data_IF_241115849154
#
_entry.id   IF_241115849154
#
_cell.length_a   1.000
_cell.length_b   1.000
_cell.length_c   1.000
_cell.angle_alpha   90.00
_cell.angle_beta   90.00
_cell.angle_gamma   90.00
#
_symmetry.space_group_name_H-M   'P 1'
#
loop_
_entity.id
_entity.type
_entity.pdbx_description
1 polymer ?
#
# COMPACT_ATOMS: atom_id res chain seq x y z
N UNK A 1 -6.38 8.18 12.65
CA UNK A 1 -6.55 6.87 13.48
C UNK A 1 -7.60 6.15 12.89
N UNK A 2 -7.97 5.36 12.13
CA UNK A 2 -8.82 4.35 11.69
C UNK A 2 -7.88 3.00 10.48
N UNK A 3 -6.78 3.62 9.73
CA UNK A 3 -6.03 2.89 8.32
C UNK A 3 -5.57 2.00 9.08
N UNK A 4 -4.98 2.20 10.37
CA UNK A 4 -4.24 1.36 10.93
C UNK A 4 -4.62 -0.25 11.46
N UNK A 5 -5.92 -0.21 11.63
CA UNK A 5 -6.44 -1.45 12.37
C UNK A 5 -7.73 -2.31 11.33
N UNK A 6 -7.21 -1.79 10.18
CA UNK A 6 -7.56 -2.58 9.11
C UNK A 6 -6.72 -3.28 8.43
N UNK A 7 -5.52 -2.52 7.91
CA UNK A 7 -4.71 -3.66 7.63
C UNK A 7 -3.82 -4.78 8.94
N UNK A 8 -4.07 -4.79 9.94
CA UNK A 8 -3.34 -5.65 10.77
C UNK A 8 -4.01 -7.04 10.79
N UNK A 9 -4.80 -7.67 10.48
CA UNK A 9 -5.80 -8.76 11.18
C UNK A 9 -5.79 -9.59 10.39
N UNK A 10 -5.84 -9.00 9.00
CA UNK A 10 -6.39 -10.14 7.55
C UNK A 10 -5.79 -10.00 6.75
N UNK A 11 -5.06 -9.51 6.13
CA UNK A 11 -4.54 -9.30 4.92
C UNK A 11 -2.74 -9.78 4.56
N UNK A 12 -2.07 -9.91 6.31
CA UNK A 12 -0.54 -9.71 6.45
C UNK A 12 -0.83 -11.01 7.33
N UNK A 13 0.42 -12.10 7.00
CA UNK A 13 0.71 -13.12 7.85
C UNK A 13 1.61 -13.30 8.25
N UNK A 14 2.21 -14.04 9.50
CA UNK A 14 3.35 -14.18 9.70
C UNK A 14 4.32 -15.02 8.97
N UNK A 15 5.40 -14.10 8.71
CA UNK A 15 6.60 -14.81 7.61
C UNK A 15 6.28 -13.97 6.27
N UNK A 16 5.60 -13.04 6.04
CA UNK A 16 5.10 -12.52 4.84
C UNK A 16 6.44 -11.58 4.74
N UNK A 17 6.76 -11.58 3.31
CA UNK A 17 8.03 -10.44 2.94
C UNK A 17 6.61 -9.33 2.36
N UNK A 18 6.93 -8.17 3.02
CA UNK A 18 6.57 -6.77 2.67
C UNK A 18 7.01 -6.16 2.49
N UNK A 19 6.22 -5.12 1.40
CA UNK A 19 7.48 -3.86 0.98
C UNK A 19 6.58 -2.75 1.30
N UNK A 20 7.07 -1.78 1.40
CA UNK A 20 6.47 -0.63 2.15
C UNK A 20 6.77 0.49 1.30
N UNK A 21 5.52 1.23 0.53
CA UNK A 21 5.52 2.42 -0.26
C UNK A 21 5.66 3.49 0.78
N UNK A 22 6.11 4.88 0.15
CA UNK A 22 6.44 6.29 0.91
C UNK A 22 5.55 6.88 1.71
N UNK A 23 4.93 7.15 2.87
CA UNK A 23 4.19 7.84 3.33
C UNK A 23 2.70 7.29 4.36
N UNK A 24 1.81 7.19 4.07
CA UNK A 24 1.11 6.09 4.71
C UNK A 24 1.43 4.92 5.00
N UNK A 25 1.58 3.77 3.80
CA UNK A 25 2.19 2.35 3.87
C UNK A 25 3.00 2.32 5.33
N UNK A 26 3.58 3.06 5.44
CA UNK A 26 4.97 3.21 6.58
C UNK A 26 4.75 2.96 7.71
N UNK A 27 3.42 3.56 8.03
CA UNK A 27 2.55 3.37 9.39
C UNK A 27 2.03 1.66 9.72
N UNK A 28 1.99 1.26 8.64
CA UNK A 28 1.41 -0.33 8.62
C UNK A 28 2.48 -1.09 10.28
N UNK A 29 3.65 -1.35 10.07
CA UNK A 29 4.48 -1.78 11.01
C UNK A 29 4.01 -1.57 12.23
N UNK A 30 3.66 -0.58 12.93
CA UNK A 30 3.65 -0.17 13.79
C UNK A 30 2.02 -0.31 14.64
N UNK A 31 1.11 -1.21 13.83
CA UNK A 31 0.20 -1.73 14.13
C UNK A 31 -0.32 -3.01 13.52
N UNK A 32 0.77 -4.59 13.92
CA UNK A 32 0.81 -5.58 13.53
C UNK A 32 0.52 -6.00 14.91
N UNK A 33 -0.31 -6.71 14.73
CA UNK A 33 -0.37 -7.99 15.64
C UNK A 33 0.92 -8.30 16.24
N UNK A 34 1.41 -8.79 17.73
CA UNK A 34 2.49 -9.04 18.56
C UNK A 34 2.62 -10.23 18.04
N UNK A 35 1.86 -11.12 17.44
CA UNK A 35 2.13 -12.57 16.83
C UNK A 35 2.38 -12.51 15.16
N UNK A 36 2.33 -11.54 14.78
CA UNK A 36 2.21 -11.52 13.32
C UNK A 36 4.20 -10.86 12.92
N UNK A 37 4.75 -11.36 12.50
CA UNK A 37 6.10 -10.51 12.34
C UNK A 37 6.33 -11.30 10.64
N UNK A 38 6.70 -9.68 10.50
CA UNK A 38 6.87 -9.67 8.53
C UNK A 38 7.76 -9.11 8.59
N UNK A 39 8.78 -9.91 7.55
CA UNK A 39 10.06 -9.47 6.75
C UNK A 39 9.86 -8.23 5.99
N UNK A 40 10.23 -7.14 6.40
CA UNK A 40 10.29 -5.91 5.54
C UNK A 40 11.56 -5.72 4.66
N UNK A 41 11.17 -5.65 3.59
CA UNK A 41 11.81 -5.59 2.50
C UNK A 41 11.92 -4.32 2.23
N UNK A 42 12.84 -3.55 1.63
CA UNK A 42 13.26 -2.07 0.90
C UNK A 42 14.09 -2.04 -0.70
N UNK A 43 13.37 -1.70 -1.96
CA UNK A 43 13.72 -2.25 -2.88
C UNK A 43 14.96 -1.51 -3.38
N UNK A 44 16.11 -0.88 -2.40
CA UNK A 44 16.85 -0.03 -2.58
C UNK A 44 18.19 -1.23 -1.89
N UNK A 45 17.56 -2.46 -1.52
CA UNK A 45 18.32 -3.34 -0.97
C UNK A 45 18.50 -3.92 0.65
N UNK A 46 17.67 -4.30 1.09
CA UNK A 46 17.33 -4.86 2.64
C UNK A 46 16.40 -5.75 2.67
N UNK A 47 16.11 -6.77 3.27
CA UNK A 47 15.40 -7.61 4.04
C UNK A 47 15.58 -7.72 5.46
N UNK A 48 14.54 -7.30 6.12
CA UNK A 48 14.77 -7.19 7.40
C UNK A 48 14.89 -6.08 8.17
N UNK A 49 14.35 -5.05 7.39
CA UNK A 49 14.44 -3.91 7.61
C UNK A 49 13.40 -3.35 9.15
N UNK A 50 14.23 -3.15 10.11
CA UNK A 50 13.64 -2.45 11.30
C UNK A 50 13.48 -1.07 11.50
N UNK A 51 12.93 -0.62 13.09
CA UNK A 51 12.33 0.92 12.59
C UNK A 51 13.29 2.12 12.22
N UNK A 52 12.69 2.97 12.70
CA UNK A 52 13.72 4.18 12.73
C UNK A 52 14.32 4.16 13.69
N UNK A 53 15.36 4.60 13.69
CA UNK A 53 16.56 4.28 14.88
C UNK A 53 16.18 5.84 15.93
N UNK A 54 16.30 5.66 17.24
CA UNK A 54 16.26 6.92 18.06
C UNK A 54 17.00 8.00 17.79
N UNK A 55 16.73 9.33 17.80
CA UNK A 55 17.89 10.71 17.59
C UNK A 55 19.05 10.61 17.91
N UNK A 56 19.87 10.62 17.45
CA UNK A 56 21.27 10.24 17.28
C UNK A 56 22.26 9.08 17.02
N UNK A 57 21.06 7.97 16.57
CA UNK A 57 21.74 6.96 16.83
C UNK A 57 21.60 6.28 15.42
N UNK A 58 21.66 7.38 14.43
CA UNK A 58 20.99 7.39 12.57
C UNK A 58 22.30 6.79 12.48
N UNK A 59 22.12 5.53 11.44
CA UNK A 59 23.41 5.08 10.77
C UNK A 59 22.77 5.59 9.26
N UNK A 60 24.12 6.60 8.57
CA UNK A 60 23.50 7.42 7.42
C UNK A 60 23.72 6.17 6.66
N UNK A 61 24.56 4.72 6.27
CA UNK A 61 24.23 4.23 5.55
C UNK A 61 23.26 2.73 5.21
N UNK A 62 22.09 3.59 6.23
CA UNK A 62 21.28 3.00 6.60
C UNK A 62 19.65 3.04 6.15
N UNK A 63 19.56 3.49 5.14
CA UNK A 63 18.34 4.23 4.08
C UNK A 63 17.15 3.56 4.44
N UNK A 64 15.89 3.82 3.93
CA UNK A 64 14.68 3.02 3.08
C UNK A 64 14.74 3.63 1.65
N UNK A 65 14.05 2.73 0.74
CA UNK A 65 13.58 3.75 -0.78
C UNK A 65 13.31 5.07 -0.44
N UNK A 66 12.89 5.94 0.66
CA UNK A 66 12.29 6.60 0.53
C UNK A 66 13.25 7.95 1.33
N UNK A 67 14.67 7.42 1.18
CA UNK A 67 15.20 7.93 2.36
C UNK A 67 15.45 8.42 3.89
N UNK A 68 14.70 7.89 4.39
CA UNK A 68 14.41 8.07 5.78
C UNK A 68 15.48 6.67 6.46
N UNK A 69 16.16 7.37 7.49
CA UNK A 69 16.94 5.99 8.32
C UNK A 69 15.94 5.14 8.95
N UNK A 70 16.75 3.59 8.97
CA UNK A 70 16.19 2.71 9.66
C UNK A 70 17.46 2.01 10.58
N UNK A 71 16.46 0.85 11.28
CA UNK A 71 17.53 0.04 11.59
C UNK A 71 18.03 -1.15 11.04
N UNK A 72 18.64 -2.16 11.44
CA UNK A 72 18.68 -3.54 11.04
C UNK A 72 18.68 -4.47 11.87
N UNK A 73 17.36 -5.46 11.94
CA UNK A 73 16.95 -6.33 12.66
C UNK A 73 17.64 -7.43 12.61
N UNK A 74 18.01 -7.94 13.94
CA UNK A 74 19.01 -9.21 13.63
C UNK A 74 18.55 -10.23 12.67
N UNK A 75 19.63 -10.77 11.82
CA UNK A 75 19.40 -11.48 10.51
C UNK A 75 18.80 -10.79 9.18
N UNK A 76 18.95 -9.65 9.38
CA UNK A 76 18.87 -8.56 8.40
C UNK A 76 20.18 -9.13 7.48
N UNK A 77 19.55 -8.46 5.59
CA UNK A 77 20.71 -9.09 5.54
C UNK A 77 20.56 -8.00 3.93
N UNK A 78 21.64 -7.53 4.10
CA UNK A 78 21.75 -6.30 2.86
C UNK A 78 22.24 -6.85 1.54
N UNK A 79 21.97 -5.99 0.08
CA UNK A 79 22.25 -6.61 -1.26
C UNK A 79 22.26 -5.85 -1.96
N UNK A 80 23.33 -5.80 -3.40
CA UNK A 80 22.72 -4.63 -4.35
C UNK A 80 21.47 -4.70 -4.95
N UNK A 81 21.12 -3.07 -5.54
CA UNK A 81 19.64 -3.48 -6.04
C UNK A 81 19.66 -4.06 -7.25
N UNK A 82 20.48 -5.11 -7.97
CA UNK A 82 20.10 -5.93 -8.76
C UNK A 82 19.46 -6.94 -8.18
N UNK A 83 19.95 -7.78 -7.44
CA UNK A 83 19.65 -8.95 -6.59
C UNK A 83 18.34 -7.93 -5.97
N UNK A 84 18.15 -7.01 -5.45
CA UNK A 84 16.28 -6.58 -4.88
C UNK A 84 15.53 -6.38 -5.60
N UNK A 85 15.44 -6.08 -7.20
CA UNK A 85 14.68 -6.07 -7.87
C UNK A 85 14.51 -7.70 -8.51
N UNK A 86 15.56 -8.58 -8.53
CA UNK A 86 15.55 -9.98 -8.80
C UNK A 86 14.72 -10.68 -7.80
N UNK A 87 14.62 -10.40 -6.60
CA UNK A 87 13.95 -10.81 -5.66
C UNK A 87 12.24 -10.15 -5.80
N UNK A 88 11.83 -8.82 -6.25
CA UNK A 88 10.28 -8.63 -6.59
C UNK A 88 10.13 -8.92 -7.85
N UNK A 89 10.96 -8.88 -8.81
CA UNK A 89 10.26 -9.68 -10.43
C UNK A 89 10.52 -11.46 -10.07
N UNK A 90 10.91 -11.80 -9.47
CA UNK A 90 10.79 -13.36 -9.24
C UNK A 90 9.82 -13.79 -8.43
N UNK A 91 9.15 -12.60 -7.77
CA UNK A 91 7.53 -13.53 -7.10
C UNK A 91 7.91 -14.03 -5.61
N UNK A 92 9.10 -12.81 -4.83
CA UNK A 92 9.26 -13.20 -3.89
C UNK A 92 9.45 -12.34 -2.63
N UNK A 93 8.44 -11.30 -3.35
CA UNK A 93 7.79 -10.17 -2.00
C UNK A 93 5.86 -10.68 -1.94
N UNK A 94 5.94 -10.87 -0.93
CA UNK A 94 4.46 -11.57 -0.69
C UNK A 94 3.09 -10.29 -0.75
N UNK A 95 3.48 -8.97 -0.31
CA UNK A 95 2.74 -8.07 0.02
C UNK A 95 3.34 -6.66 -0.73
N UNK A 96 2.79 -6.07 -1.79
CA UNK A 96 2.95 -4.65 -1.91
C UNK A 96 2.31 -3.63 -1.19
N UNK A 97 2.80 -2.92 -0.33
CA UNK A 97 1.63 -1.79 0.09
C UNK A 97 1.70 -0.42 -0.38
N UNK A 98 1.30 0.10 -1.20
CA UNK A 98 1.50 1.67 -1.71
C UNK A 98 0.30 2.52 -1.90
N UNK A 99 0.92 3.56 -1.53
CA UNK A 99 -0.20 4.76 -1.54
C UNK A 99 -0.84 5.29 -3.22
N UNK A 100 -1.24 5.86 -3.26
CA UNK A 100 -2.20 5.99 -4.87
C UNK A 100 -2.77 7.69 -5.15
N UNK A 101 -2.51 8.08 -6.66
CA UNK A 101 -2.90 9.41 -6.93
C UNK A 101 -4.39 8.99 -7.25
N UNK A 102 -4.73 7.45 -8.05
CA UNK A 102 -5.64 6.95 -8.48
C UNK A 102 -5.46 6.10 -8.48
N UNK A 103 -6.99 5.07 -8.15
CA UNK A 103 -7.36 4.01 -8.60
C UNK A 103 -8.58 3.71 -9.56
N UNK A 104 -8.59 2.65 -10.14
CA UNK A 104 -9.56 2.52 -10.77
C UNK A 104 -10.78 1.10 -10.85
N UNK A 105 -11.72 1.18 -11.25
CA UNK A 105 -12.74 -0.06 -11.34
C UNK A 105 -11.95 -1.75 -11.55
N UNK A 106 -10.92 -1.53 -12.35
CA UNK A 106 -10.02 -2.42 -12.95
C UNK A 106 -8.80 -2.63 -12.15
N UNK A 107 -8.56 -2.25 -10.72
CA UNK A 107 -7.42 -2.16 -10.58
C UNK A 107 -5.69 -1.59 -11.12
N UNK A 108 -6.51 -0.67 -12.27
CA UNK A 108 -5.38 -0.04 -12.74
C UNK A 108 -4.77 1.31 -11.67
N UNK A 109 -3.41 1.29 -11.52
CA UNK A 109 -3.05 2.25 -10.62
C UNK A 109 -2.49 3.53 -11.35
N UNK A 110 -2.69 4.63 -10.44
CA UNK A 110 -1.51 6.07 -11.38
C UNK A 110 -1.26 6.44 -9.45
N UNK A 111 0.26 6.59 -9.83
CA UNK A 111 0.59 7.11 -8.21
C UNK A 111 2.38 7.75 -8.36
N UNK A 112 2.47 8.14 -9.22
CA UNK A 112 4.09 8.74 -10.20
C UNK A 112 3.91 9.84 -10.23
N UNK A 113 2.89 10.45 -11.84
CA UNK A 113 3.34 11.58 -11.66
C UNK A 113 1.48 12.39 -12.02
N UNK A 114 1.62 13.80 -11.85
CA UNK A 114 0.47 14.64 -12.31
C UNK A 114 0.75 15.54 -13.24
N UNK A 115 0.29 15.54 -14.39
CA UNK A 115 0.69 16.38 -15.84
C UNK A 115 0.83 17.90 -15.19
N UNK A 116 1.95 18.40 -15.42
CA UNK A 116 2.45 19.86 -15.30
C UNK A 116 2.93 20.49 -13.63
N UNK A 117 3.23 18.95 -12.89
CA UNK A 117 3.92 19.92 -11.79
C UNK A 117 5.08 18.73 -11.75
N UNK A 118 5.90 19.10 -10.53
CA UNK A 118 7.31 18.49 -10.49
C UNK A 118 7.20 16.80 -10.73
N UNK A 119 7.60 16.13 -11.51
CA UNK A 119 7.29 14.24 -11.42
C UNK A 119 8.91 14.27 -10.80
N UNK A 120 8.86 13.45 -9.27
CA UNK A 120 10.19 12.88 -8.56
C UNK A 120 10.29 11.63 -9.47
N UNK A 121 9.51 11.17 -10.37
CA UNK A 121 9.64 9.66 -10.83
C UNK A 121 8.92 8.49 -10.23
N UNK A 122 8.77 7.66 -10.77
CA UNK A 122 8.02 6.33 -10.42
C UNK A 122 8.77 5.19 -8.87
N UNK A 123 10.19 5.32 -9.38
CA UNK A 123 11.15 4.57 -8.51
C UNK A 123 10.95 2.73 -8.59
N UNK A 124 10.72 1.94 -8.00
CA UNK A 124 10.62 0.53 -8.03
C UNK A 124 9.03 0.43 -8.19
N UNK A 125 8.11 1.17 -8.32
CA UNK A 125 6.85 1.08 -7.89
C UNK A 125 6.30 -0.23 -9.13
N UNK A 126 6.39 0.38 -10.33
CA UNK A 126 6.36 -0.57 -11.55
C UNK A 126 6.74 -2.20 -11.40
N UNK A 127 7.87 -1.88 -10.63
CA UNK A 127 8.24 -3.26 -10.49
C UNK A 127 7.30 -4.18 -9.32
N UNK A 128 7.20 -3.48 -8.14
CA UNK A 128 6.81 -4.24 -7.02
C UNK A 128 5.28 -4.17 -7.28
N UNK A 129 4.40 -3.24 -8.15
CA UNK A 129 3.11 -3.66 -8.53
C UNK A 129 3.36 -4.93 -9.30
N UNK A 130 3.90 -5.14 -10.25
CA UNK A 130 3.72 -6.63 -10.87
C UNK A 130 4.49 -8.07 -10.30
N UNK A 131 5.02 -7.73 -9.61
CA UNK A 131 6.17 -8.73 -8.95
C UNK A 131 5.60 -9.31 -7.43
N UNK A 132 4.68 -8.09 -7.13
CA UNK A 132 4.23 -8.74 -6.16
C UNK A 132 3.15 -9.88 -6.13
N UNK A 133 2.85 -10.90 -5.19
CA UNK A 133 1.94 -11.81 -4.91
C UNK A 133 0.27 -10.87 -5.20
N UNK A 134 0.19 -9.98 -3.62
CA UNK A 134 -0.86 -9.01 -3.19
C UNK A 134 -0.65 -7.74 -3.36
N UNK A 135 -1.30 -6.79 -4.12
CA UNK A 135 -0.67 -5.87 -3.99
C UNK A 135 -1.92 -4.94 -3.45
N UNK A 136 -1.90 -4.20 -2.43
CA UNK A 136 -2.86 -3.39 -1.23
C UNK A 136 -2.39 -1.96 -1.20
N UNK A 137 -3.45 -0.87 -1.70
CA UNK A 137 -3.17 0.13 -1.71
C UNK A 137 -3.75 0.84 -0.52
N UNK A 138 -2.90 2.11 0.24
CA UNK A 138 -2.95 2.48 1.65
C UNK A 138 -3.19 4.04 1.53
N UNK A 139 -4.01 4.31 1.37
CA UNK A 139 -4.73 5.96 0.78
C UNK A 139 -5.52 6.55 1.24
N UNK A 140 -5.96 8.42 1.54
CA UNK A 140 -6.98 8.74 1.94
C UNK A 140 -8.33 8.42 0.29
N UNK A 141 -9.00 8.18 1.06
CA UNK A 141 -10.64 7.84 -0.28
C UNK A 141 -10.57 9.59 -1.25
N UNK A 142 -10.08 10.23 -0.75
CA UNK A 142 -10.45 11.63 -1.57
C UNK A 142 -9.28 12.63 -1.22
N UNK A 143 -9.17 13.62 -2.11
CA UNK A 143 -8.27 14.77 -2.59
C UNK A 143 -8.81 15.99 -2.76
N UNK A 144 -8.78 16.56 -1.69
CA UNK A 144 -9.63 17.99 -1.42
C UNK A 144 -11.22 17.82 -1.73
N UNK A 145 -11.80 16.40 -1.68
CA UNK A 145 -13.18 16.27 -1.73
C UNK A 145 -13.30 15.67 -3.22
N UNK A 146 -12.12 15.67 -3.98
CA UNK A 146 -12.63 14.78 -5.01
C UNK A 146 -12.01 13.20 -4.95
N UNK A 147 -13.01 12.65 -5.65
CA UNK A 147 -12.51 11.02 -5.57
C UNK A 147 -11.48 10.72 -6.34
N UNK A 148 -10.49 9.71 -5.73
CA UNK A 148 -9.37 8.98 -5.64
C UNK A 148 -9.65 7.74 -6.35
N UNK A 149 -10.67 6.80 -6.32
CA UNK A 149 -11.25 5.91 -6.62
C UNK A 149 -12.35 5.91 -7.76
N UNK A 150 -11.64 5.94 -8.68
CA UNK A 150 -12.15 6.59 -10.14
C UNK A 150 -13.08 5.56 -11.35
N UNK A 151 -13.50 5.66 -12.00
CA UNK A 151 -14.44 4.67 -13.11
C UNK A 151 -12.90 3.94 -13.94
N UNK A 152 -12.60 5.18 -14.38
CA UNK A 152 -11.27 5.12 -15.17
C UNK A 152 -10.14 5.77 -14.55
N UNK A 153 -8.76 5.74 -14.63
CA UNK A 153 -7.65 6.52 -14.40
C UNK A 153 -7.89 7.79 -15.20
N UNK A 154 -7.13 8.55 -15.00
CA UNK A 154 -7.05 9.61 -16.24
C UNK A 154 -5.39 10.43 -15.71
N UNK A 155 -5.22 10.09 -15.13
CA UNK A 155 -3.11 10.36 -14.65
C UNK A 155 -2.92 8.85 -15.30
N UNK A 156 -1.33 9.11 -16.02
CA UNK A 156 -0.64 8.57 -16.34
C UNK A 156 -0.33 7.05 -15.41
N UNK A 157 -0.63 6.02 -15.55
CA UNK A 157 -0.60 4.73 -14.82
C UNK A 157 0.58 4.13 -14.68
N UNK A 158 1.06 3.89 -13.25
CA UNK A 158 1.93 3.05 -13.40
C UNK A 158 2.26 1.54 -13.57
N UNK A 159 0.76 0.92 -13.11
CA UNK A 159 0.72 -0.52 -13.56
C UNK A 159 -0.91 -0.67 -14.05
N UNK A 160 -1.70 -1.18 -14.69
CA UNK A 160 -2.62 -1.85 -15.39
C UNK A 160 -2.83 -3.29 -14.36
N UNK A 161 -4.30 -2.89 -13.92
CA UNK A 161 -5.20 -4.25 -13.06
C UNK A 161 -4.31 -5.12 -12.41
N UNK A 162 -3.60 -4.09 -11.52
CA UNK A 162 -2.35 -4.76 -10.61
C UNK A 162 -3.04 -4.51 -9.37
N UNK A 163 -3.75 -3.71 -8.59
CA UNK A 163 -4.40 -3.93 -7.85
C UNK A 163 -5.39 -4.83 -6.97
N UNK A 164 -4.98 -5.30 -6.06
CA UNK A 164 -6.45 -6.17 -5.40
C UNK A 164 -6.88 -5.54 -3.86
N UNK A 165 -7.12 -4.54 -3.44
CA UNK A 165 -7.39 -4.32 -2.18
C UNK A 165 -6.72 -2.68 -2.13
N UNK A 166 -8.13 -1.72 -1.89
CA UNK A 166 -7.96 -0.57 -1.53
C UNK A 166 -8.20 0.05 -0.20
N UNK A 167 -7.48 0.15 1.09
CA UNK A 167 -7.75 0.99 1.59
C UNK A 167 -7.97 2.07 2.43
N UNK A 168 -8.92 2.62 2.91
CA UNK A 168 -9.12 4.37 2.97
C UNK A 168 -9.41 4.23 4.33
N UNK A 169 -9.57 6.08 5.24
CA UNK A 169 -10.36 5.89 6.29
C UNK A 169 -11.66 5.65 6.36
N UNK A 170 -12.48 5.91 5.02
CA UNK A 170 -14.01 5.25 4.96
C UNK A 170 -14.50 3.95 5.28
N UNK A 171 -13.76 2.75 4.39
CA UNK A 171 -13.39 1.56 4.08
C UNK A 171 -12.94 1.09 3.85
N UNK A 172 -12.63 -0.50 3.07
CA UNK A 172 -11.92 -1.74 2.68
C UNK A 172 -12.60 -1.95 1.35
N UNK A 173 -12.25 -2.02 0.00
CA UNK A 173 -12.63 -2.38 -1.00
C UNK A 173 -11.96 -2.86 -1.65
N UNK A 174 -12.31 -4.52 -2.01
CA UNK A 174 -11.64 -5.40 -3.11
C UNK A 174 -11.90 -5.25 -4.38
N UNK A 175 -11.16 -4.79 -4.91
CA UNK A 175 -10.93 -5.09 -6.28
C UNK A 175 -11.08 -6.54 -7.18
N UNK A 176 -12.03 -6.61 -8.01
CA UNK A 176 -12.65 -8.37 -8.29
C UNK A 176 -12.74 -8.00 -9.91
N UNK A 177 -13.01 -9.22 -10.75
CA UNK A 177 -13.37 -9.04 -11.95
C UNK A 177 -14.39 -8.45 -12.43
N UNK A 178 -15.59 -8.53 -11.89
CA UNK A 178 -17.01 -7.90 -11.33
C UNK A 178 -17.38 -6.42 -10.95
N UNK A 179 -16.40 -5.76 -10.65
CA UNK A 179 -15.90 -4.31 -10.05
C UNK A 179 -15.59 -4.31 -8.71
N UNK A 180 -15.26 -2.78 -8.26
CA UNK A 180 -15.19 -2.80 -6.60
C UNK A 180 -16.07 -3.47 -5.61
N UNK A 181 -15.92 -4.32 -5.19
CA UNK A 181 -16.86 -4.42 -4.00
C UNK A 181 -16.19 -3.90 -2.27
N UNK A 182 -17.36 -3.24 -1.52
CA UNK A 182 -16.88 -2.71 -0.42
C UNK A 182 -17.30 -3.58 0.59
N UNK A 183 -16.48 -4.30 0.86
CA UNK A 183 -15.63 -5.56 2.40
C UNK A 183 -16.23 -4.74 3.52
N UNK A 184 -15.67 -3.71 3.84
CA UNK A 184 -15.53 -3.13 5.38
C UNK A 184 -16.21 -1.30 5.17
N UNK A 185 -16.84 -1.29 5.88
CA UNK A 185 -17.05 0.29 6.29
C UNK A 185 -16.72 1.27 7.85
N UNK A 186 -15.92 2.26 7.82
CA UNK A 186 -15.55 2.91 8.92
C UNK A 186 -17.33 2.91 9.85
N UNK A 187 -17.34 3.43 11.27
CA UNK A 187 -18.37 3.02 11.65
C UNK A 187 -18.96 4.83 11.55
N UNK A 188 -18.21 6.01 11.30
CA UNK A 188 -18.71 6.86 10.95
C UNK A 188 -19.23 7.43 9.41
N UNK A 189 -19.40 6.55 8.50
CA UNK A 189 -20.35 6.89 7.21
C UNK A 189 -21.03 5.76 7.10
N UNK A 190 -21.93 6.04 6.39
CA UNK A 190 -23.02 5.30 5.80
C UNK A 190 -22.50 4.74 4.12
N UNK A 191 -22.97 4.17 3.44
CA UNK A 191 -22.78 2.89 2.03
C UNK A 191 -22.68 4.33 1.15
N UNK A 192 -23.71 5.40 1.38
CA UNK A 192 -24.07 6.40 0.27
C UNK A 192 -23.18 7.10 0.38
N UNK A 193 -22.63 7.98 1.66
CA UNK A 193 -21.24 8.25 1.68
C UNK A 193 -19.98 8.12 1.29
N UNK A 194 -19.82 6.80 1.21
CA UNK A 194 -18.81 5.88 0.47
C UNK A 194 -18.88 5.97 -0.82
N UNK A 195 -20.05 5.99 -1.52
CA UNK A 195 -20.36 5.77 -2.96
C UNK A 195 -20.22 7.29 -3.09
N UNK A 196 -21.05 8.30 -2.62
CA UNK A 196 -20.56 9.30 -2.74
C UNK A 196 -19.29 10.14 -3.43
N UNK A 197 -18.67 9.24 -2.59
CA UNK A 197 -16.90 10.08 -2.35
C UNK A 197 -16.02 8.87 -3.41
N UNK A 198 -16.91 8.21 -4.13
CA UNK A 198 -16.21 7.28 -5.45
C UNK A 198 -16.39 7.10 -6.76
N UNK A 199 -16.02 7.71 -7.13
CA UNK A 199 -16.57 8.04 -8.77
C UNK A 199 -17.23 6.10 -9.63
N UNK A 200 -16.19 5.57 -9.01
CA UNK A 200 -16.78 3.71 -9.36
C UNK A 200 -18.05 3.57 -8.54
N UNK A 201 -18.69 2.78 -9.22
CA UNK A 201 -20.21 1.93 -8.98
C UNK A 201 -19.31 1.14 -7.86
N UNK A 202 -19.67 0.87 -6.57
CA UNK A 202 -19.38 0.33 -5.36
C UNK A 202 -20.45 -0.78 -4.99
N UNK A 203 -20.06 -2.35 -5.74
CA UNK A 203 -20.96 -3.89 -5.20
C UNK A 203 -20.69 -3.51 -3.43
N UNK A 204 -21.96 -3.92 -3.02
CA UNK A 204 -22.25 -3.99 -1.32
C UNK A 204 -21.89 -5.12 -1.29
N UNK A 205 -21.27 -5.88 -0.37
CA UNK A 205 -21.24 -6.90 -0.29
C UNK A 205 -22.54 -7.32 0.93
N UNK A 206 -23.04 -8.86 0.60
CA UNK A 206 -24.18 -8.80 1.68
C UNK A 206 -23.76 -9.14 2.94
N UNK A 207 -22.59 -9.63 3.45
CA UNK A 207 -21.75 -9.30 4.72
C UNK A 207 -20.98 -8.26 4.95
N UNK A 208 -21.51 -7.40 4.91
CA UNK A 208 -20.78 -5.77 5.11
C UNK A 208 -19.94 -5.69 6.66
N UNK A 209 -18.93 -6.04 7.01
CA UNK A 209 -18.69 -5.59 8.22
C UNK A 209 -17.82 -4.27 8.35
N UNK A 210 -17.54 -4.09 9.91
CA UNK A 210 -17.67 -2.38 10.26
C UNK A 210 -15.83 -2.83 10.81
N UNK A 211 -15.35 -1.83 9.74
CA UNK A 211 -14.05 -1.73 9.88
C UNK A 211 -13.71 -1.75 11.94
N UNK A 212 -13.07 -2.28 11.97
CA UNK A 212 -12.24 -2.58 13.73
C UNK A 212 -11.60 -1.31 14.00
N UNK A 213 -12.01 -0.94 15.32
CA UNK A 213 -11.21 0.50 15.84
C UNK A 213 -9.76 0.12 16.50
#
# INVERSE_FOLDING_TARGET
RGLGDVYKRQELKDGDVVNLGIGIPTLVPNYLPKEVNVILQTENGMLGMGPAPAEGEEDPELTNAGGGYITALPGASSFDSATSFGIIRGGHVDVSILGALQVDEKGDLANWMIPGKKTPGMGGAMDLLVGAKKVILAMEHTAKGNPKIMKKCTLPLTAAGQVDLIVTEMGVIEVTPHGLVLREIHPEFTVEQVQAATEAELIVTPDLKLMAN
#
